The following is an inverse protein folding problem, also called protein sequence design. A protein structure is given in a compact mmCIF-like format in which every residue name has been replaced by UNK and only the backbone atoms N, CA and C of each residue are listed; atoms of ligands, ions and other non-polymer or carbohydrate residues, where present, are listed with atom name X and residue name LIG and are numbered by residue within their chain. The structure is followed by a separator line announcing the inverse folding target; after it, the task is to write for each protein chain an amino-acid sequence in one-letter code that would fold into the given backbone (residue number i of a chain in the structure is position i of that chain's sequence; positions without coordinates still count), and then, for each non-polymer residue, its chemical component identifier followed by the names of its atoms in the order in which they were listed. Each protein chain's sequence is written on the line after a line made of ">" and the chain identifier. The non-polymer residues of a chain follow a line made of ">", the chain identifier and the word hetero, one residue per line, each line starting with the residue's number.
data_IF_080358559231
#
_entry.id   IF_080358559231
#
_cell.length_a   1.000
_cell.length_b   1.000
_cell.length_c   1.000
_cell.angle_alpha   90.00
_cell.angle_beta   90.00
_cell.angle_gamma   90.00
#
_symmetry.space_group_name_H-M   'P 1'
#
loop_
_entity.id
_entity.type
_entity.pdbx_description
1 polymer ?
#
# COMPACT_ATOMS: atom_id res chain seq x y z
N UNK A 1 -25.99 9.83 13.90
CA UNK A 1 -26.53 11.44 12.97
C UNK A 1 -26.85 10.83 12.28
N UNK A 2 -27.80 11.17 11.45
CA UNK A 2 -28.19 10.66 10.18
C UNK A 2 -27.76 11.73 9.18
N UNK A 3 -27.09 10.66 7.88
CA UNK A 3 -25.85 11.72 6.94
C UNK A 3 -26.87 12.81 6.11
N UNK A 4 -26.58 13.76 6.41
CA UNK A 4 -27.37 14.70 5.82
C UNK A 4 -27.06 15.13 4.15
N UNK A 5 -27.99 14.88 3.24
CA UNK A 5 -27.96 15.19 1.87
C UNK A 5 -26.54 15.58 1.61
N UNK A 6 -25.78 15.18 0.92
CA UNK A 6 -24.59 15.59 0.05
C UNK A 6 -25.06 16.70 -0.51
N UNK A 7 -24.70 17.81 -0.56
CA UNK A 7 -25.07 19.44 -1.08
C UNK A 7 -23.94 19.31 -2.38
N UNK A 8 -24.63 18.78 -3.79
CA UNK A 8 -23.49 18.36 -4.66
C UNK A 8 -23.86 20.19 -5.67
N UNK A 9 -22.36 20.97 -5.24
CA UNK A 9 -21.76 21.85 -6.14
C UNK A 9 -21.87 21.60 -7.67
N UNK A 10 -21.97 22.46 -8.55
CA UNK A 10 -21.39 22.25 -9.85
C UNK A 10 -20.37 22.94 -10.00
N UNK A 11 -19.28 22.21 -11.09
CA UNK A 11 -17.91 22.68 -11.42
C UNK A 11 -18.35 23.08 -12.86
N UNK A 12 -17.09 23.67 -13.51
CA UNK A 12 -17.14 24.61 -14.85
C UNK A 12 -17.29 23.04 -16.35
N UNK A 13 -18.00 23.41 -16.96
CA UNK A 13 -18.04 22.52 -17.69
C UNK A 13 -17.07 22.66 -18.60
N UNK A 14 -16.57 21.17 -18.61
CA UNK A 14 -15.57 20.59 -19.77
C UNK A 14 -15.85 20.01 -20.68
N UNK A 15 -15.29 20.76 -21.91
CA UNK A 15 -15.62 20.69 -23.29
C UNK A 15 -14.81 18.74 -23.81
N UNK A 16 -16.07 18.45 -24.09
CA UNK A 16 -15.29 17.40 -25.13
C UNK A 16 -15.66 17.09 -26.84
N UNK A 17 -15.05 17.59 -27.45
CA UNK A 17 -14.83 17.46 -28.78
C UNK A 17 -16.28 17.77 -29.18
N UNK A 18 -16.60 18.91 -30.70
CA UNK A 18 -17.68 19.03 -31.60
C UNK A 18 -18.44 19.60 -30.81
N UNK A 19 -18.20 20.59 -29.46
CA UNK A 19 -19.10 21.71 -28.96
C UNK A 19 -19.77 21.31 -28.04
N UNK A 20 -19.54 19.85 -27.64
CA UNK A 20 -20.63 19.12 -26.14
C UNK A 20 -19.62 19.53 -25.33
N UNK A 21 -20.66 19.63 -23.58
CA UNK A 21 -19.70 19.67 -22.20
C UNK A 21 -19.96 18.68 -21.66
N UNK A 22 -19.31 18.20 -20.69
CA UNK A 22 -19.31 17.38 -19.70
C UNK A 22 -19.71 18.10 -18.48
N UNK A 23 -21.14 18.21 -17.94
CA UNK A 23 -21.09 18.56 -16.72
C UNK A 23 -20.96 18.04 -15.35
N UNK A 24 -20.04 18.43 -14.27
CA UNK A 24 -19.53 17.81 -13.40
C UNK A 24 -19.79 18.59 -12.53
N UNK A 25 -19.93 17.78 -10.79
CA UNK A 25 -20.79 18.10 -10.13
C UNK A 25 -19.71 17.26 -8.60
N UNK A 26 -19.72 18.13 -7.47
CA UNK A 26 -18.65 17.70 -6.92
C UNK A 26 -19.63 17.83 -5.17
N UNK A 27 -19.41 16.43 -4.55
CA UNK A 27 -19.87 16.62 -3.23
C UNK A 27 -18.73 16.54 -2.23
N UNK A 28 -18.48 17.15 -0.70
CA UNK A 28 -17.68 16.21 0.38
C UNK A 28 -18.50 15.97 0.82
N UNK A 29 -18.62 14.37 1.48
CA UNK A 29 -18.88 13.72 2.83
C UNK A 29 -18.02 13.33 3.31
N UNK A 30 -17.76 13.60 4.74
CA UNK A 30 -16.34 13.61 5.56
C UNK A 30 -15.52 13.84 5.10
N UNK A 31 -14.36 12.61 5.00
CA UNK A 31 -13.07 12.41 4.04
C UNK A 31 -13.33 12.04 2.81
N UNK A 32 -14.28 11.70 1.96
CA UNK A 32 -14.67 11.23 0.66
C UNK A 32 -15.37 12.35 -0.19
N UNK A 33 -14.35 12.71 -1.35
CA UNK A 33 -14.90 13.34 -2.69
C UNK A 33 -15.17 12.41 -3.48
N UNK A 34 -16.88 13.20 -3.66
CA UNK A 34 -17.27 12.58 -4.60
C UNK A 34 -17.57 13.66 -5.86
N UNK A 35 -17.01 12.77 -7.19
CA UNK A 35 -17.36 13.30 -8.40
C UNK A 35 -18.36 12.36 -9.36
N UNK A 36 -19.30 13.17 -9.97
CA UNK A 36 -20.27 13.01 -10.99
C UNK A 36 -19.80 13.67 -11.99
N UNK A 37 -19.75 12.97 -13.09
CA UNK A 37 -19.38 13.68 -14.39
C UNK A 37 -20.44 12.86 -15.29
N UNK A 38 -21.18 14.26 -16.20
CA UNK A 38 -22.42 14.03 -17.11
C UNK A 38 -22.01 14.32 -18.25
N UNK A 39 -22.27 12.99 -19.32
CA UNK A 39 -22.47 13.64 -21.14
C UNK A 39 -23.73 14.61 -21.23
N UNK A 40 -24.10 14.85 -22.48
CA UNK A 40 -25.20 15.82 -22.84
C UNK A 40 -26.18 14.42 -23.49
N UNK A 41 -25.41 13.21 -23.63
CA UNK A 41 -26.20 12.13 -24.21
C UNK A 41 -26.80 11.07 -23.25
N UNK A 42 -26.80 11.35 -21.95
CA UNK A 42 -26.97 10.54 -21.09
C UNK A 42 -26.05 9.68 -20.12
N UNK A 43 -25.05 9.74 -20.47
CA UNK A 43 -23.49 8.85 -19.88
C UNK A 43 -23.13 9.80 -19.34
N UNK A 44 -22.58 8.83 -17.88
CA UNK A 44 -22.11 9.68 -16.64
C UNK A 44 -21.77 8.28 -15.68
N UNK A 45 -20.54 9.47 -14.81
CA UNK A 45 -19.56 8.07 -13.84
C UNK A 45 -19.81 8.76 -12.72
N UNK A 46 -19.70 8.05 -11.85
CA UNK A 46 -19.36 8.67 -10.54
C UNK A 46 -18.20 8.03 -9.63
N UNK A 47 -17.57 9.05 -9.29
CA UNK A 47 -16.13 8.94 -8.86
C UNK A 47 -16.07 9.19 -7.33
N UNK A 48 -15.51 8.29 -6.63
CA UNK A 48 -15.31 8.82 -4.79
C UNK A 48 -13.67 8.18 -5.09
N UNK A 49 -13.30 9.60 -4.25
CA UNK A 49 -11.80 9.90 -4.41
C UNK A 49 -10.69 9.27 -5.46
N UNK A 50 -11.12 9.42 -6.85
CA UNK A 50 -10.96 9.33 -8.16
C UNK A 50 -11.13 7.91 -8.47
N UNK A 51 -11.95 7.11 -8.14
CA UNK A 51 -12.05 5.56 -7.94
C UNK A 51 -13.21 5.46 -8.72
N UNK A 52 -13.60 4.87 -9.91
CA UNK A 52 -14.64 4.60 -10.49
C UNK A 52 -15.54 3.27 -9.55
N UNK A 53 -16.89 4.28 -9.32
CA UNK A 53 -17.94 3.19 -8.69
C UNK A 53 -19.24 3.19 -9.07
N UNK A 54 -19.31 3.97 -10.42
CA UNK A 54 -20.90 3.59 -10.57
C UNK A 54 -20.80 4.71 -12.08
N UNK A 55 -21.23 3.84 -13.33
CA UNK A 55 -21.53 4.24 -14.77
C UNK A 55 -23.05 3.87 -15.09
N UNK A 56 -23.70 5.32 -16.08
CA UNK A 56 -24.53 4.86 -16.54
C UNK A 56 -24.44 5.23 -18.23
N UNK A 57 -24.50 4.10 -19.20
CA UNK A 57 -24.78 4.32 -20.42
C UNK A 57 -26.27 4.31 -20.94
N UNK A 58 -27.26 4.60 -20.10
CA UNK A 58 -28.13 4.21 -20.80
C UNK A 58 -29.72 4.97 -20.33
N UNK A 59 -29.25 6.20 -20.18
CA UNK A 59 -29.95 7.40 -19.36
C UNK A 59 -30.41 8.57 -20.53
N UNK A 60 -31.86 8.52 -20.52
CA UNK A 60 -32.13 8.85 -21.49
C UNK A 60 -31.88 10.74 -21.86
N UNK A 61 -31.84 11.54 -20.53
CA UNK A 61 -31.28 12.52 -21.59
C UNK A 61 -29.73 12.56 -19.61
N UNK A 62 -29.45 14.00 -19.46
CA UNK A 62 -28.30 14.35 -18.33
C UNK A 62 -28.41 14.07 -17.21
N UNK A 63 -30.26 14.54 -16.60
CA UNK A 63 -30.84 14.61 -15.48
C UNK A 63 -31.35 13.19 -14.91
N UNK A 64 -31.74 12.16 -15.91
CA UNK A 64 -31.78 10.55 -15.53
C UNK A 64 -30.49 10.31 -15.43
N UNK A 65 -29.14 10.60 -15.92
CA UNK A 65 -28.62 10.18 -15.51
C UNK A 65 -27.45 10.64 -13.67
N UNK A 66 -27.47 11.98 -13.71
CA UNK A 66 -27.31 12.89 -12.61
C UNK A 66 -28.18 12.41 -11.67
N UNK A 67 -29.51 11.86 -11.64
CA UNK A 67 -30.59 11.34 -10.53
C UNK A 67 -29.50 9.98 -10.10
N UNK A 68 -29.77 9.43 -10.95
CA UNK A 68 -29.22 7.81 -11.21
C UNK A 68 -27.63 8.01 -10.53
N UNK A 69 -26.66 8.63 -10.82
CA UNK A 69 -25.65 8.41 -10.13
C UNK A 69 -25.48 9.04 -8.50
N UNK A 70 -26.17 10.07 -8.57
CA UNK A 70 -26.29 10.53 -7.36
C UNK A 70 -27.17 9.72 -6.46
N UNK A 71 -27.81 8.92 -6.43
CA UNK A 71 -29.04 7.45 -5.57
C UNK A 71 -27.82 6.26 -5.61
N UNK A 72 -26.98 6.33 -6.61
CA UNK A 72 -25.76 5.15 -6.53
C UNK A 72 -24.81 5.88 -4.81
N UNK A 73 -24.14 7.49 -5.14
CA UNK A 73 -23.69 8.00 -4.30
C UNK A 73 -24.29 7.65 -2.91
N UNK A 74 -25.57 7.93 -2.50
CA UNK A 74 -26.27 7.68 -1.26
C UNK A 74 -26.44 6.01 -0.87
N UNK A 75 -26.32 5.67 -1.79
CA UNK A 75 -26.38 3.91 -1.86
C UNK A 75 -25.21 3.57 -0.95
N UNK A 76 -23.93 4.06 -1.86
CA UNK A 76 -22.53 4.05 -1.34
C UNK A 76 -22.36 4.69 -0.06
N UNK A 77 -22.89 5.74 0.42
CA UNK A 77 -22.26 6.25 1.65
C UNK A 77 -22.91 5.42 2.90
N UNK A 78 -24.24 4.50 2.36
CA UNK A 78 -25.54 4.24 3.62
C UNK A 78 -24.85 2.70 3.60
N UNK A 79 -23.19 1.91 3.11
CA UNK A 79 -23.01 1.10 2.31
C UNK A 79 -24.00 0.00 2.16
N UNK A 80 -24.94 0.39 1.34
CA UNK A 80 -26.30 -0.63 0.15
C UNK A 80 -25.60 -0.94 -1.08
N UNK A 81 -26.11 -2.13 -1.35
CA UNK A 81 -25.35 -2.39 -2.83
C UNK A 81 -25.97 -1.16 -3.77
N UNK A 82 -25.63 -1.45 -4.69
CA UNK A 82 -25.69 0.10 -5.81
C UNK A 82 -26.34 -0.73 -6.98
N UNK A 83 -27.66 0.13 -7.03
CA UNK A 83 -28.66 -0.78 -8.09
C UNK A 83 -28.31 0.21 -9.50
N UNK A 84 -27.39 -0.20 -10.19
CA UNK A 84 -27.50 0.53 -11.82
C UNK A 84 -28.67 -0.69 -12.42
N UNK A 85 -29.65 0.16 -13.24
CA UNK A 85 -30.04 -0.24 -14.56
C UNK A 85 -29.27 -0.30 -16.07
N UNK A 86 -29.43 -1.58 -16.58
CA UNK A 86 -28.13 -1.61 -17.24
C UNK A 86 -29.54 -2.24 -18.41
N UNK A 87 -29.83 -1.81 -19.34
CA UNK A 87 -30.72 -2.39 -20.65
C UNK A 87 -32.07 -2.79 -19.75
N UNK A 88 -32.82 -1.94 -18.92
CA UNK A 88 -33.84 -2.27 -18.04
C UNK A 88 -33.65 -3.28 -17.19
N UNK A 89 -32.69 -4.52 -17.01
CA UNK A 89 -32.37 -4.98 -15.85
C UNK A 89 -31.38 -4.52 -14.46
N UNK A 90 -32.01 -4.49 -13.80
CA UNK A 90 -31.54 -3.83 -12.17
C UNK A 90 -30.20 -4.60 -12.17
N UNK A 91 -29.21 -4.56 -12.33
CA UNK A 91 -27.48 -5.48 -11.61
C UNK A 91 -27.49 -4.73 -10.26
N UNK A 92 -27.36 -5.65 -9.36
CA UNK A 92 -26.74 -5.04 -8.23
C UNK A 92 -25.46 -5.10 -8.13
N UNK A 93 -24.65 -4.10 -8.39
CA UNK A 93 -23.50 -4.07 -8.03
C UNK A 93 -22.86 -3.95 -6.45
N UNK A 94 -22.62 -4.46 -5.75
CA UNK A 94 -22.18 -4.72 -4.61
C UNK A 94 -21.79 -3.33 -4.17
N UNK A 95 -22.04 -2.40 -2.99
CA UNK A 95 -21.10 -1.36 -3.02
C UNK A 95 -20.30 -1.85 -2.16
N UNK A 96 -19.30 -1.60 -3.30
CA UNK A 96 -17.50 -1.72 -2.70
C UNK A 96 -17.27 -0.44 -2.19
N UNK A 97 -17.89 -0.03 -0.70
CA UNK A 97 -16.93 0.07 0.15
C UNK A 97 -16.72 -1.27 0.93
N UNK A 98 -16.13 -2.19 -0.20
CA UNK A 98 -15.29 -3.63 0.12
C UNK A 98 -14.12 -3.65 1.24
N UNK A 99 -14.78 -3.16 2.34
CA UNK A 99 -13.86 -3.46 3.50
C UNK A 99 -13.14 -4.95 3.27
N UNK A 100 -11.92 -4.94 2.25
CA UNK A 100 -11.95 -6.15 2.44
C UNK A 100 -11.17 -6.87 3.01
N UNK A 101 -10.32 -6.35 4.09
CA UNK A 101 -9.83 -6.28 5.01
C UNK A 101 -10.29 -5.73 6.30
N UNK A 102 -11.58 -5.84 6.63
CA UNK A 102 -12.78 -5.71 7.87
C UNK A 102 -12.49 -6.72 8.94
N UNK A 103 -12.19 -6.55 10.12
CA UNK A 103 -11.62 -7.04 11.40
C UNK A 103 -9.97 -7.90 11.43
N UNK A 104 -9.26 -7.70 9.77
CA UNK A 104 -7.88 -8.17 9.67
C UNK A 104 -7.47 -7.14 10.78
N UNK A 105 -6.21 -7.59 11.53
CA UNK A 105 -5.41 -6.80 12.64
C UNK A 105 -3.87 -6.95 11.67
N UNK A 106 -3.27 -5.88 11.44
CA UNK A 106 -1.45 -5.77 10.93
C UNK A 106 -0.79 -4.69 11.48
N UNK A 107 0.78 -5.10 11.27
CA UNK A 107 1.62 -4.86 11.88
C UNK A 107 2.51 -4.02 11.03
N UNK A 108 2.11 -2.68 10.97
CA UNK A 108 3.38 -1.82 10.10
C UNK A 108 4.51 -1.66 10.80
N UNK A 109 5.56 -2.37 10.27
CA UNK A 109 7.28 -1.74 10.88
C UNK A 109 8.04 -1.03 9.53
N UNK A 110 8.57 0.64 10.27
CA UNK A 110 9.23 1.09 8.85
C UNK A 110 8.56 2.70 8.16
N UNK A 111 7.37 3.12 9.38
CA UNK A 111 6.42 4.55 9.00
C UNK A 111 7.81 5.41 9.43
N UNK A 112 8.52 6.57 8.98
CA UNK A 112 9.45 6.95 9.27
C UNK A 112 8.66 8.55 9.02
N UNK A 113 7.85 8.98 7.94
CA UNK A 113 7.43 10.32 7.87
C UNK A 113 6.31 9.86 6.63
N UNK A 114 5.53 10.80 5.82
CA UNK A 114 4.67 10.62 5.19
C UNK A 114 4.95 9.94 3.79
N UNK A 115 5.79 10.27 3.89
CA UNK A 115 6.87 9.29 2.15
C UNK A 115 7.54 8.38 1.89
N UNK A 116 6.88 7.37 3.43
CA UNK A 116 7.68 6.06 3.75
C UNK A 116 6.45 5.32 2.62
N UNK A 117 6.98 4.31 2.32
CA UNK A 117 6.56 3.03 1.47
C UNK A 117 5.69 2.51 2.64
N UNK A 118 5.73 1.97 3.82
CA UNK A 118 5.27 1.69 4.64
C UNK A 118 4.19 2.62 5.02
N UNK A 119 4.23 3.86 5.16
CA UNK A 119 2.81 4.94 5.24
C UNK A 119 2.05 4.52 4.07
N UNK A 120 1.99 4.37 2.69
CA UNK A 120 1.51 4.14 1.61
C UNK A 120 0.73 2.97 1.97
N UNK A 121 1.18 1.80 2.29
CA UNK A 121 1.17 0.12 3.03
C UNK A 121 -0.43 0.59 4.20
N UNK A 122 -0.12 1.32 5.00
CA UNK A 122 -0.63 1.61 6.14
C UNK A 122 -2.33 2.30 5.59
N UNK A 123 -1.66 3.57 4.76
CA UNK A 123 -3.45 4.09 4.24
C UNK A 123 -3.93 3.28 3.89
N UNK A 124 -3.59 2.26 2.45
CA UNK A 124 -3.82 1.60 2.15
C UNK A 124 -5.01 0.19 2.99
N UNK A 125 -4.30 -0.30 3.70
CA UNK A 125 -4.64 -1.29 4.63
C UNK A 125 -5.56 -0.84 5.48
N UNK A 126 -5.48 0.54 6.30
CA UNK A 126 -6.71 0.93 6.46
C UNK A 126 -7.82 1.28 6.04
N UNK A 127 -7.75 2.47 4.80
CA UNK A 127 -8.95 2.30 3.79
C UNK A 127 -9.52 1.13 3.57
N UNK A 128 -9.28 0.24 3.54
CA UNK A 128 -9.71 -1.10 3.73
C UNK A 128 -10.51 -2.05 5.04
N UNK A 129 -10.24 -1.61 5.70
CA UNK A 129 -10.59 -1.38 6.95
C UNK A 129 -10.33 -2.40 7.89
N UNK A 130 -8.93 -2.86 7.91
CA UNK A 130 -8.06 -3.35 8.68
C UNK A 130 -7.79 -2.53 9.63
N UNK A 131 -7.84 -3.02 11.02
CA UNK A 131 -6.98 -2.24 12.17
C UNK A 131 -5.62 -2.49 12.11
N UNK A 132 -4.69 -1.12 12.53
CA UNK A 132 -3.03 -1.31 12.43
C UNK A 132 -2.71 -1.02 13.88
N UNK A 133 -1.54 -1.70 14.72
CA UNK A 133 -0.49 -1.65 15.05
C UNK A 133 0.77 -1.02 14.36
N UNK A 134 1.41 0.32 14.77
CA UNK A 134 2.77 0.85 13.78
C UNK A 134 4.01 0.63 15.01
N UNK A 135 4.86 1.11 14.47
CA UNK A 135 5.93 1.60 15.51
C UNK A 135 6.51 2.80 14.47
N UNK A 136 7.58 2.94 15.63
CA UNK A 136 8.29 4.25 15.47
C UNK A 136 9.93 4.04 15.79
N UNK A 137 11.01 4.25 15.11
CA UNK A 137 12.34 3.77 15.43
C UNK A 137 12.81 4.46 17.37
N UNK A 138 12.84 5.87 17.36
CA UNK A 138 12.98 6.47 18.53
C UNK A 138 12.25 7.71 18.50
N UNK A 139 12.58 8.64 19.80
CA UNK A 139 11.54 9.56 20.41
C UNK A 139 11.60 10.69 18.89
N UNK A 140 12.92 10.68 17.98
CA UNK A 140 12.68 11.93 17.33
C UNK A 140 11.79 11.47 16.47
N UNK A 141 11.72 9.88 15.36
CA UNK A 141 11.05 9.28 14.96
C UNK A 141 9.55 9.82 14.77
N UNK A 142 9.17 9.58 16.76
CA UNK A 142 7.79 9.61 17.38
C UNK A 142 6.93 10.49 16.96
N UNK A 143 7.74 12.11 16.83
CA UNK A 143 7.12 13.07 16.84
C UNK A 143 6.41 13.07 14.94
N UNK A 144 7.00 13.03 14.09
CA UNK A 144 6.97 12.31 12.92
C UNK A 144 5.35 11.44 12.80
N UNK A 145 5.83 10.22 13.28
CA UNK A 145 5.00 9.36 13.15
C UNK A 145 3.49 9.15 14.26
N UNK A 146 3.80 10.06 15.51
CA UNK A 146 2.53 10.12 15.81
C UNK A 146 1.49 11.10 15.08
N UNK A 147 1.37 11.82 14.20
CA UNK A 147 0.51 12.44 13.55
C UNK A 147 -0.15 11.26 12.62
N UNK A 148 0.77 10.71 11.88
CA UNK A 148 0.13 9.26 11.00
C UNK A 148 -0.59 8.36 11.66
N UNK A 149 0.11 8.21 12.89
CA UNK A 149 -0.96 7.08 13.37
C UNK A 149 -2.32 7.44 14.44
N UNK A 150 -2.22 8.42 14.37
CA UNK A 150 -3.72 8.94 14.23
C UNK A 150 -4.62 9.29 13.41
N UNK A 151 -4.12 9.29 12.17
CA UNK A 151 -4.47 9.34 11.11
C UNK A 151 -5.22 8.48 10.10
N UNK A 152 -4.51 7.26 11.01
CA UNK A 152 -4.49 5.84 10.54
C UNK A 152 -5.61 5.07 11.70
N UNK A 153 -5.90 5.99 12.54
CA UNK A 153 -6.49 5.36 14.09
C UNK A 153 -6.05 4.36 14.14
N UNK A 154 -4.58 4.06 14.53
CA UNK A 154 -3.82 2.69 15.04
C UNK A 154 -4.27 2.82 16.55
N UNK A 155 -4.23 0.95 16.54
CA UNK A 155 -4.71 0.64 17.89
C UNK A 155 -3.79 0.53 18.90
N UNK A 156 -2.63 0.32 18.19
CA UNK A 156 -0.96 0.00 18.88
C UNK A 156 -0.04 1.32 18.39
N UNK A 157 0.60 2.04 18.91
CA UNK A 157 1.80 2.67 18.91
C UNK A 157 2.79 2.35 20.07
N UNK A 158 4.00 1.81 18.96
CA UNK A 158 5.44 1.00 19.93
C UNK A 158 6.72 2.05 19.59
N UNK A 159 7.55 1.89 20.30
CA UNK A 159 9.08 2.16 20.11
C UNK A 159 9.39 0.43 19.16
N UNK A 160 10.36 0.85 18.39
CA UNK A 160 10.98 -0.48 17.63
C UNK A 160 12.20 -0.01 17.31
N UNK A 161 13.37 -0.09 17.78
CA UNK A 161 14.77 -0.21 17.10
C UNK A 161 15.22 -1.51 16.94
N UNK A 162 15.34 -2.31 15.95
CA UNK A 162 15.08 -3.82 15.75
C UNK A 162 16.76 -4.26 16.34
N UNK A 163 17.40 -3.26 16.83
CA UNK A 163 19.14 -3.57 16.96
C UNK A 163 19.00 -4.11 18.56
N UNK A 164 17.60 -3.37 19.42
CA UNK A 164 17.63 -3.11 20.83
C UNK A 164 16.95 -4.67 21.14
N UNK A 165 17.64 -5.30 22.02
CA UNK A 165 17.05 -6.59 22.96
C UNK A 165 16.01 -6.38 22.73
N UNK A 166 14.84 -6.90 22.67
CA UNK A 166 13.57 -7.31 23.51
C UNK A 166 13.08 -6.35 23.24
N UNK A 167 13.03 -4.89 21.81
CA UNK A 167 11.92 -4.33 21.66
C UNK A 167 10.96 -5.18 20.76
N UNK A 168 12.00 -6.02 19.79
CA UNK A 168 10.61 -6.72 18.80
C UNK A 168 9.58 -7.75 19.32
N UNK A 169 10.19 -8.47 20.41
CA UNK A 169 9.51 -9.32 21.40
C UNK A 169 8.08 -8.17 21.91
N UNK A 170 8.75 -7.52 22.81
CA UNK A 170 7.45 -6.48 23.21
C UNK A 170 6.64 -5.64 22.53
N UNK A 171 6.51 -5.34 21.03
CA UNK A 171 5.66 -5.38 20.16
C UNK A 171 4.83 -6.21 19.84
N UNK A 172 4.93 -7.44 19.51
CA UNK A 172 4.39 -8.96 19.59
C UNK A 172 3.73 -9.31 20.29
N UNK A 173 4.27 -9.05 21.93
CA UNK A 173 3.64 -9.55 23.33
C UNK A 173 2.16 -8.53 23.18
N UNK A 174 2.56 -7.20 23.14
CA UNK A 174 1.72 -6.31 23.17
C UNK A 174 0.49 -6.47 22.18
N UNK A 175 0.28 -7.31 20.68
CA UNK A 175 -0.25 -7.60 19.97
C UNK A 175 -1.33 -8.83 20.63
N UNK A 176 -0.12 -9.83 21.12
CA UNK A 176 -0.97 -10.86 21.75
C UNK A 176 -1.89 -10.57 22.59
N UNK A 177 -1.19 -9.87 23.78
CA UNK A 177 -2.23 -9.06 24.86
C UNK A 177 -3.74 -8.49 24.60
N UNK A 178 -3.22 -7.76 23.17
CA UNK A 178 -4.76 -6.91 23.03
C UNK A 178 -5.11 -7.32 22.14
N UNK A 179 -4.85 -8.04 20.84
CA UNK A 179 -5.65 -8.59 19.68
C UNK A 179 -5.72 -10.28 19.83
N UNK A 180 -4.71 -10.69 20.42
CA UNK A 180 -4.79 -12.35 20.60
C UNK A 180 -4.56 -12.72 19.08
N UNK A 181 -4.53 -12.20 17.99
CA UNK A 181 -4.18 -12.68 16.36
C UNK A 181 -3.54 -11.35 15.69
N UNK A 182 -3.43 -11.97 14.76
CA UNK A 182 -2.36 -10.80 13.52
C UNK A 182 -2.71 -11.53 12.57
N UNK A 183 -2.91 -10.74 11.51
CA UNK A 183 -3.76 -11.20 9.91
C UNK A 183 -2.64 -10.93 9.32
N UNK A 184 -1.82 -9.73 9.14
CA UNK A 184 -0.55 -9.55 7.97
C UNK A 184 0.79 -8.43 8.88
N UNK A 185 1.71 -8.89 8.69
CA UNK A 185 3.16 -7.85 9.34
C UNK A 185 3.35 -7.57 7.74
N UNK A 186 3.66 -6.03 8.01
CA UNK A 186 4.87 -4.95 6.80
C UNK A 186 6.38 -4.84 7.52
N UNK A 187 7.38 -6.02 7.01
CA UNK A 187 8.60 -5.05 7.08
C UNK A 187 9.09 -4.90 6.11
N UNK A 188 9.38 -3.12 6.41
CA UNK A 188 9.58 -1.95 5.86
C UNK A 188 10.55 -1.37 5.95
N UNK A 189 11.97 -1.87 6.56
CA UNK A 189 13.10 -1.30 7.17
C UNK A 189 14.31 -2.37 6.55
N UNK A 190 15.18 -1.60 6.29
CA UNK A 190 16.71 -2.00 5.85
C UNK A 190 17.16 -0.21 6.32
N UNK A 191 19.01 -1.47 6.27
CA UNK A 191 20.09 -0.16 6.79
C UNK A 191 21.20 -0.87 6.45
N UNK A 192 22.06 0.08 6.34
CA UNK A 192 23.49 0.10 5.88
C UNK A 192 24.30 1.13 6.34
N UNK A 193 25.48 0.72 7.39
CA UNK A 193 26.50 1.84 7.99
C UNK A 193 26.93 2.66 6.08
N UNK A 194 27.14 4.07 6.59
CA UNK A 194 27.55 4.90 5.06
C UNK A 194 28.78 4.17 4.08
N UNK A 195 29.81 4.16 4.90
CA UNK A 195 31.07 3.62 4.66
C UNK A 195 30.78 2.12 3.55
N UNK A 196 29.97 1.43 3.80
CA UNK A 196 29.57 -0.08 3.28
C UNK A 196 28.44 0.29 3.01
N UNK A 197 27.73 1.33 2.59
CA UNK A 197 26.74 1.66 1.33
C UNK A 197 27.49 1.88 0.33
N UNK A 198 28.37 3.17 0.46
CA UNK A 198 28.82 4.33 -0.68
C UNK A 198 30.61 3.34 -0.93
N UNK A 199 30.98 2.36 -0.53
CA UNK A 199 32.27 1.90 -0.64
C UNK A 199 32.03 1.00 -1.66
N UNK A 200 32.97 0.06 -1.80
CA UNK A 200 33.15 -0.95 -3.09
C UNK A 200 32.74 -2.23 -2.41
N UNK A 201 32.08 -3.13 -2.30
CA UNK A 201 31.27 -4.44 -2.09
C UNK A 201 32.75 -5.29 -1.23
N UNK A 202 33.97 -5.52 -2.40
CA UNK A 202 35.06 -6.00 -1.93
C UNK A 202 35.79 -5.84 -0.54
N UNK A 203 35.22 -4.27 -0.55
CA UNK A 203 36.23 -3.64 0.76
C UNK A 203 35.36 -3.35 1.77
N UNK A 204 33.87 -4.04 1.91
CA UNK A 204 32.92 -4.22 2.90
C UNK A 204 33.70 -4.90 4.04
N UNK A 205 33.72 -4.11 4.99
CA UNK A 205 34.15 -4.58 6.65
C UNK A 205 33.49 -5.49 6.99
N UNK A 206 33.91 -6.87 7.99
CA UNK A 206 32.75 -7.64 8.48
C UNK A 206 31.36 -6.72 9.20
N UNK A 207 31.96 -5.75 9.86
CA UNK A 207 30.43 -5.01 11.12
C UNK A 207 29.86 -4.41 10.37
N UNK A 208 30.06 -4.04 8.75
CA UNK A 208 29.53 -3.13 7.46
C UNK A 208 28.37 -4.15 7.24
N UNK A 209 29.28 -5.37 6.87
CA UNK A 209 28.58 -6.32 6.24
C UNK A 209 27.37 -6.81 7.32
N UNK A 210 28.13 -7.50 8.31
CA UNK A 210 26.93 -7.94 9.54
C UNK A 210 25.91 -6.85 9.92
N UNK A 211 26.29 -5.89 9.87
CA UNK A 211 24.91 -4.71 10.32
C UNK A 211 24.03 -4.69 9.25
N UNK A 212 24.65 -4.72 7.79
CA UNK A 212 23.35 -4.67 6.76
C UNK A 212 22.68 -5.57 6.86
N UNK A 213 23.30 -6.94 6.81
CA UNK A 213 22.47 -8.10 6.61
C UNK A 213 21.59 -8.52 8.17
N UNK A 214 21.68 -8.08 9.46
CA UNK A 214 21.00 -7.96 10.68
C UNK A 214 20.03 -6.99 10.18
N UNK A 215 20.11 -5.54 10.39
CA UNK A 215 18.89 -5.02 9.93
C UNK A 215 17.89 -5.13 8.74
N UNK A 216 18.53 -5.29 7.70
CA UNK A 216 18.26 -5.06 6.57
C UNK A 216 17.56 -6.98 5.95
N UNK A 217 17.53 -8.05 6.55
CA UNK A 217 17.59 -9.47 5.99
C UNK A 217 16.91 -10.58 7.36
N UNK A 218 17.70 -10.59 8.25
CA UNK A 218 17.68 -11.49 9.49
C UNK A 218 16.36 -10.84 10.15
N UNK A 219 16.14 -9.59 10.52
CA UNK A 219 15.22 -8.82 11.26
C UNK A 219 13.90 -9.37 10.70
N UNK A 220 13.46 -10.01 9.39
CA UNK A 220 12.52 -10.17 8.93
C UNK A 220 12.14 -11.48 9.17
N UNK A 221 13.40 -12.56 9.05
CA UNK A 221 13.51 -14.09 9.56
C UNK A 221 12.76 -13.75 11.02
N UNK A 222 13.42 -12.76 12.32
CA UNK A 222 12.80 -12.92 13.37
C UNK A 222 11.51 -12.44 13.41
N UNK A 223 10.86 -11.64 12.77
CA UNK A 223 9.48 -11.46 12.53
C UNK A 223 8.75 -12.29 12.57
N UNK A 224 9.18 -13.05 11.59
CA UNK A 224 8.39 -14.41 10.86
C UNK A 224 8.07 -15.11 11.67
N UNK A 225 9.29 -15.45 12.53
CA UNK A 225 9.26 -16.38 14.11
C UNK A 225 7.93 -16.09 15.64
N UNK A 226 8.06 -14.43 15.19
CA UNK A 226 7.37 -13.81 16.48
C UNK A 226 5.94 -13.83 15.85
N UNK A 227 5.57 -13.71 14.45
CA UNK A 227 4.15 -13.86 14.17
C UNK A 227 3.86 -15.14 13.98
N UNK A 228 4.16 -16.20 13.66
CA UNK A 228 3.24 -17.15 13.18
C UNK A 228 2.99 -17.60 14.51
N UNK A 229 3.15 -17.88 15.62
CA UNK A 229 2.10 -18.27 16.56
C UNK A 229 0.61 -17.42 16.47
N UNK A 230 0.55 -15.83 16.52
CA UNK A 230 0.00 -15.14 16.14
C UNK A 230 -1.18 -15.45 14.96
N UNK A 231 -0.96 -15.94 13.90
CA UNK A 231 -0.98 -16.61 12.80
C UNK A 231 -1.88 -17.90 12.49
N UNK A 232 -2.90 -18.17 13.43
CA UNK A 232 -3.10 -19.34 13.68
C UNK A 232 -4.72 -19.79 12.67
N UNK A 233 -4.66 -18.53 11.93
CA UNK A 233 -6.41 -19.14 11.04
C UNK A 233 -5.20 -18.81 9.64
N UNK A 234 -3.85 -18.58 9.12
CA UNK A 234 -2.94 -18.22 8.18
C UNK A 234 -2.90 -16.54 8.35
N UNK A 235 -2.47 -15.92 7.45
CA UNK A 235 -1.96 -14.51 7.50
C UNK A 235 -0.59 -14.44 6.12
N UNK A 236 -0.30 -13.01 6.23
CA UNK A 236 0.78 -12.47 5.17
C UNK A 236 1.72 -11.89 5.52
N UNK A 237 3.04 -12.10 5.48
CA UNK A 237 4.33 -11.58 5.30
C UNK A 237 4.75 -11.18 4.59
N UNK A 238 5.02 -9.67 4.66
CA UNK A 238 5.31 -8.61 3.62
C UNK A 238 6.74 -8.31 3.70
N UNK A 239 7.50 -8.01 3.10
CA UNK A 239 9.06 -7.11 3.09
C UNK A 239 9.47 -6.51 2.00
N UNK A 240 9.79 -5.36 1.99
CA UNK A 240 10.74 -4.86 1.16
C UNK A 240 11.91 -4.98 0.39
N UNK A 241 11.72 -5.19 -0.81
CA UNK A 241 13.10 -5.79 -1.44
C UNK A 241 13.53 -4.38 -2.49
N UNK A 242 14.48 -4.45 -3.38
CA UNK A 242 14.54 -3.86 -4.79
C UNK A 242 15.15 -4.64 -5.39
N UNK A 243 15.05 -4.53 -7.45
CA UNK A 243 15.32 -5.38 -8.22
C UNK A 243 16.81 -5.10 -8.61
N UNK A 244 17.82 -4.21 -7.41
CA UNK A 244 18.84 -4.37 -7.34
C UNK A 244 19.68 -6.06 -6.57
N UNK A 245 18.38 -6.41 -6.14
CA UNK A 245 18.92 -7.84 -5.71
C UNK A 245 19.22 -8.47 -7.01
N UNK A 246 18.84 -8.41 -8.32
CA UNK A 246 18.82 -9.29 -9.39
C UNK A 246 20.14 -8.81 -10.41
N UNK A 247 19.67 -7.42 -10.42
CA UNK A 247 20.65 -6.61 -11.16
C UNK A 247 21.36 -5.65 -10.60
N UNK A 248 22.78 -5.23 -11.20
CA UNK A 248 23.59 -4.11 -10.45
C UNK A 248 23.00 -2.47 -10.18
N UNK A 249 23.03 -2.30 -9.64
CA UNK A 249 22.39 -0.90 -9.59
C UNK A 249 23.36 0.10 -8.89
N UNK A 250 23.78 1.06 -9.98
CA UNK A 250 25.14 1.96 -9.26
C UNK A 250 24.75 2.62 -8.20
N UNK A 251 25.44 2.67 -7.15
CA UNK A 251 25.70 3.09 -5.94
C UNK A 251 24.77 2.30 -5.04
N UNK A 252 24.07 1.17 -4.95
CA UNK A 252 23.32 -0.32 -4.16
C UNK A 252 23.97 -0.63 -3.83
N UNK A 253 25.11 -1.46 -4.10
CA UNK A 253 26.44 -1.73 -2.98
C UNK A 253 25.73 -3.07 -2.48
N UNK A 254 26.71 -2.90 -1.27
CA UNK A 254 26.34 -4.00 -0.50
C UNK A 254 24.81 -4.27 0.15
N UNK A 255 23.77 -3.57 0.07
CA UNK A 255 22.36 -3.33 0.02
C UNK A 255 21.83 -4.46 -1.07
N UNK A 256 22.71 -4.24 -2.41
CA UNK A 256 21.77 -5.50 -3.58
C UNK A 256 21.87 -6.93 -2.72
N UNK A 257 23.50 -6.89 -2.10
CA UNK A 257 23.58 -8.42 -1.63
C UNK A 257 22.62 -8.70 -0.26
N UNK A 258 22.01 -7.79 0.36
CA UNK A 258 21.27 -7.70 1.37
C UNK A 258 20.04 -8.10 0.98
N UNK A 259 19.35 -7.24 -0.02
CA UNK A 259 17.97 -7.79 -0.83
C UNK A 259 18.36 -8.83 -1.38
N UNK A 260 18.85 -9.66 -2.07
CA UNK A 260 19.14 -10.70 -3.09
C UNK A 260 18.95 -12.17 -1.70
N UNK A 261 19.92 -11.61 -0.32
CA UNK A 261 19.49 -12.55 0.58
C UNK A 261 18.05 -12.93 1.47
N UNK A 262 17.26 -11.79 1.41
CA UNK A 262 16.01 -11.04 1.38
C UNK A 262 14.97 -12.00 0.52
N UNK A 263 15.04 -11.84 -0.21
CA UNK A 263 14.54 -12.59 -1.76
C UNK A 263 14.34 -14.11 -1.63
N UNK A 264 15.78 -14.55 -1.53
CA UNK A 264 15.91 -16.09 -0.97
C UNK A 264 15.11 -16.79 0.42
N UNK A 265 15.35 -15.81 1.76
CA UNK A 265 14.40 -15.95 2.69
C UNK A 265 13.04 -16.16 2.50
N UNK A 266 12.64 -15.04 1.68
CA UNK A 266 10.96 -15.01 1.55
C UNK A 266 10.73 -16.49 0.87
N UNK A 267 11.33 -17.31 -0.27
CA UNK A 267 11.37 -18.10 -0.83
C UNK A 267 10.85 -19.76 0.20
N UNK A 268 12.11 -19.38 1.12
CA UNK A 268 12.32 -20.17 2.50
C UNK A 268 11.13 -20.50 3.58
N UNK A 269 10.92 -19.39 3.89
CA UNK A 269 9.61 -18.96 5.02
C UNK A 269 8.47 -19.65 4.15
N UNK A 270 7.97 -19.25 3.00
CA UNK A 270 6.93 -19.42 2.42
C UNK A 270 6.98 -21.36 2.17
N UNK A 271 7.72 -21.71 2.10
CA UNK A 271 8.02 -23.09 1.97
C UNK A 271 7.61 -23.91 3.45
N UNK A 272 8.03 -23.20 4.49
CA UNK A 272 7.79 -23.26 6.04
C UNK A 272 6.66 -23.24 6.64
N UNK A 273 6.55 -21.70 6.40
CA UNK A 273 4.38 -21.30 6.82
C UNK A 273 3.81 -21.50 6.14
N UNK A 274 4.11 -21.95 4.79
CA UNK A 274 3.12 -22.34 3.87
C UNK A 274 1.65 -23.37 4.18
N UNK A 275 2.27 -24.76 4.87
CA UNK A 275 1.21 -25.62 5.12
C UNK A 275 0.28 -24.96 6.36
N UNK A 276 0.60 -23.81 7.21
CA UNK A 276 0.14 -23.32 7.91
C UNK A 276 -1.09 -22.12 7.63
N UNK A 277 -1.08 -21.95 6.03
CA UNK A 277 -1.92 -20.89 5.18
C UNK A 277 -0.83 -19.28 5.37
N UNK A 278 0.64 -19.24 5.81
CA UNK A 278 0.40 -18.09 5.99
C UNK A 278 1.58 -17.97 4.48
N UNK A 279 1.39 -16.76 3.97
CA UNK A 279 1.76 -16.49 2.80
C UNK A 279 2.90 -15.44 2.75
N UNK A 280 3.88 -15.02 1.80
CA UNK A 280 4.86 -14.42 2.21
C UNK A 280 5.38 -13.65 0.83
N UNK A 281 5.91 -12.57 0.91
CA UNK A 281 5.96 -11.90 -0.19
C UNK A 281 7.19 -11.07 -0.24
N UNK A 282 7.70 -11.03 -1.02
CA UNK A 282 8.70 -9.39 -1.21
C UNK A 282 8.04 -8.53 -2.22
N UNK A 283 7.99 -7.44 -1.73
CA UNK A 283 7.84 -6.20 -2.86
C UNK A 283 8.97 -5.66 -3.39
N UNK A 284 8.62 -5.18 -4.61
CA UNK A 284 9.61 -4.83 -5.25
C UNK A 284 9.16 -3.58 -6.31
N UNK A 285 9.34 -2.61 -5.06
CA UNK A 285 8.63 -1.13 -5.79
C UNK A 285 9.86 -0.40 -7.22
N UNK A 286 9.44 0.04 -8.14
CA UNK A 286 10.22 1.36 -8.64
C UNK A 286 10.92 2.40 -7.85
N UNK A 287 12.10 2.63 -8.73
CA UNK A 287 12.85 3.76 -7.50
C UNK A 287 11.26 5.04 -7.33
N UNK A 288 11.54 5.45 -5.76
CA UNK A 288 10.65 6.23 -5.18
C UNK A 288 11.37 7.37 -4.07
N UNK A 289 11.24 8.54 -4.24
CA UNK A 289 11.51 9.26 -3.36
C UNK A 289 11.21 9.58 -2.29
N UNK A 290 11.84 8.21 -1.39
CA UNK A 290 11.70 8.06 -0.21
C UNK A 290 12.83 8.47 0.80
N UNK A 291 12.44 9.02 2.54
CA UNK A 291 13.92 9.39 2.93
C UNK A 291 14.73 8.20 2.65
N UNK A 292 14.67 7.05 2.69
CA UNK A 292 15.61 6.16 2.57
C UNK A 292 16.86 6.16 1.62
N UNK A 293 16.17 6.39 -0.29
CA UNK A 293 16.49 7.02 -1.13
C UNK A 293 17.36 8.27 -1.33
N UNK A 294 17.19 9.10 -0.22
CA UNK A 294 17.92 10.35 -0.28
C UNK A 294 19.41 10.03 0.05
N UNK A 295 19.94 8.95 0.84
CA UNK A 295 20.76 8.42 0.62
C UNK A 295 22.11 8.18 -0.42
N UNK A 296 21.64 7.44 -1.54
CA UNK A 296 21.71 7.07 -2.95
C UNK A 296 22.65 8.19 -3.91
N UNK A 297 23.39 8.29 -3.80
CA UNK A 297 24.08 9.73 -4.77
C UNK A 297 23.47 9.79 -6.03
N UNK A 298 23.30 10.51 -6.84
CA UNK A 298 22.24 10.85 -8.16
C UNK A 298 20.92 9.84 -8.36
N UNK A 299 20.36 9.95 -6.81
CA UNK A 299 18.88 9.50 -7.21
C UNK A 299 17.94 10.04 -8.22
N UNK A 300 17.82 11.24 -8.59
CA UNK A 300 17.29 12.08 -9.54
C UNK A 300 17.69 11.50 -10.90
N UNK A 301 18.40 11.20 -11.00
CA UNK A 301 18.69 10.75 -12.52
C UNK A 301 18.35 9.08 -12.70
N UNK A 302 18.12 8.68 -11.46
CA UNK A 302 17.49 7.18 -11.33
C UNK A 302 16.09 7.51 -11.59
N UNK A 303 15.76 8.10 -11.09
CA UNK A 303 14.14 8.28 -11.33
C UNK A 303 13.70 9.05 -12.69
N UNK A 304 14.67 9.54 -13.77
CA UNK A 304 13.97 10.22 -14.71
C UNK A 304 14.43 8.77 -15.84
N UNK A 305 15.45 8.16 -15.75
CA UNK A 305 16.08 6.75 -16.71
C UNK A 305 14.80 6.05 -16.11
N UNK A 306 14.60 5.67 -14.39
CA UNK A 306 13.06 4.98 -14.28
C UNK A 306 11.94 4.99 -15.10
N UNK A 307 11.28 6.86 -15.26
CA UNK A 307 9.84 7.04 -15.83
C UNK A 307 10.26 7.16 -17.57
N UNK A 308 11.52 7.13 -17.84
CA UNK A 308 11.97 7.18 -19.23
C UNK A 308 11.94 5.59 -19.75
N UNK A 309 12.33 4.36 -18.97
CA UNK A 309 12.65 2.90 -19.41
C UNK A 309 11.03 2.09 -18.90
N UNK A 310 10.59 2.56 -17.83
CA UNK A 310 9.60 1.68 -17.83
C UNK A 310 8.31 1.46 -18.66
N UNK A 311 7.92 0.38 -18.70
CA UNK A 311 6.57 0.46 -20.04
C UNK A 311 5.44 1.01 -19.51
N UNK A 312 5.33 1.59 -18.34
CA UNK A 312 4.59 2.31 -18.03
C UNK A 312 4.87 3.77 -18.16
N UNK A 313 5.56 4.25 -18.68
CA UNK A 313 6.00 5.74 -18.76
C UNK A 313 5.77 6.33 -17.52
N UNK A 314 5.59 5.77 -16.04
CA UNK A 314 5.17 6.32 -15.17
C UNK A 314 5.97 6.49 -14.30
N UNK A 315 6.49 7.19 -12.87
CA UNK A 315 7.22 6.61 -11.88
C UNK A 315 6.24 5.94 -10.93
N UNK A 316 6.28 5.10 -9.93
CA UNK A 316 5.65 4.04 -9.01
C UNK A 316 5.34 5.38 -7.89
N UNK A 317 4.17 5.35 -7.39
CA UNK A 317 3.90 6.13 -5.57
C UNK A 317 4.01 5.18 -4.62
N UNK A 318 3.65 5.70 -3.73
CA UNK A 318 3.88 5.06 -2.46
C UNK A 318 2.70 4.33 -2.10
N UNK A 319 0.93 4.87 -2.63
CA UNK A 319 -0.37 4.69 -3.04
C UNK A 319 -0.27 3.38 -3.83
N UNK A 320 0.95 3.03 -4.86
CA UNK A 320 0.39 1.92 -6.21
C UNK A 320 0.98 0.86 -5.33
N UNK A 321 2.12 1.40 -4.72
CA UNK A 321 2.82 -0.16 -3.25
C UNK A 321 1.49 -0.44 -2.29
N UNK A 322 1.05 0.46 -1.63
CA UNK A 322 -0.04 0.48 -1.04
C UNK A 322 -1.01 -0.67 -1.30
N UNK A 323 -1.56 0.18 -2.47
CA UNK A 323 -3.15 -1.03 -3.10
C UNK A 323 -2.54 -2.06 -3.50
N UNK A 324 -1.73 -2.35 -4.16
CA UNK A 324 -1.14 -3.84 -4.67
C UNK A 324 -0.62 -4.73 -3.34
N UNK A 325 -0.25 -4.02 -2.45
CA UNK A 325 0.18 -5.09 -0.93
C UNK A 325 -1.18 -5.48 -0.20
N UNK A 326 -2.03 -4.66 -0.08
CA UNK A 326 -3.17 -4.61 0.37
C UNK A 326 -4.15 -5.66 -0.19
N UNK A 327 -4.03 -5.79 -1.57
CA UNK A 327 -4.72 -6.56 -2.63
C UNK A 327 -4.07 -8.31 -1.98
N UNK A 328 -3.41 -8.41 -1.99
CA UNK A 328 -2.19 -9.29 -1.74
C UNK A 328 -2.74 -9.84 -0.24
N UNK A 329 -2.62 -9.13 0.84
CA UNK A 329 -3.05 -9.78 2.23
C UNK A 329 -4.58 -10.41 2.32
N UNK A 330 -5.46 -9.88 1.01
CA UNK A 330 -6.65 -10.41 0.68
C UNK A 330 -7.22 -11.98 0.79
N UNK A 331 -7.75 -12.64 0.91
CA UNK A 331 -7.99 -13.98 1.10
C UNK A 331 -7.97 -14.34 -0.68
N UNK A 332 -8.73 -13.23 -1.31
CA UNK A 332 -8.74 -13.86 -3.03
C UNK A 332 -7.07 -13.95 -3.40
N UNK A 333 -6.28 -13.54 -3.00
CA UNK A 333 -4.41 -13.38 -3.24
C UNK A 333 -3.94 -14.94 -2.85
N UNK A 334 -4.95 -15.97 -1.94
CA UNK A 334 -4.28 -17.26 -0.93
C UNK A 334 -3.74 -18.10 -1.52
N UNK A 335 -3.40 -18.07 -3.38
CA UNK A 335 -2.54 -18.72 -3.72
C UNK A 335 -1.26 -18.11 -4.14
N UNK A 336 -0.78 -16.76 -4.09
CA UNK A 336 0.06 -16.58 -4.44
C UNK A 336 1.27 -16.24 -3.07
N UNK A 337 2.10 -16.57 -3.44
CA UNK A 337 3.41 -17.15 -1.89
C UNK A 337 4.57 -17.44 -2.73
N UNK A 338 5.25 -16.72 -1.74
CA UNK A 338 7.10 -17.22 -1.77
C UNK A 338 7.79 -16.50 -3.41
N UNK A 339 7.53 -15.29 -3.46
CA UNK A 339 7.52 -14.89 -4.68
C UNK A 339 7.47 -13.58 -4.47
N UNK A 340 8.51 -12.42 -5.69
CA UNK A 340 8.95 -11.11 -5.68
C UNK A 340 7.70 -10.72 -6.73
N UNK A 341 7.05 -9.62 -6.03
CA UNK A 341 6.13 -8.93 -6.69
C UNK A 341 6.64 -7.35 -7.08
N UNK A 342 6.73 -7.12 -8.39
CA UNK A 342 7.32 -5.70 -8.47
C UNK A 342 5.74 -5.07 -8.74
N UNK A 343 6.34 -3.82 -8.30
CA UNK A 343 5.33 -2.49 -8.61
C UNK A 343 6.13 -1.30 -8.98
N UNK A 344 6.64 -1.15 -10.28
CA UNK A 344 7.06 -0.81 -10.97
C UNK A 344 6.99 -0.01 -12.55
N UNK A 345 6.17 -0.23 -12.62
CA UNK A 345 5.34 0.29 -14.27
C UNK A 345 6.41 -0.99 -15.43
N UNK A 346 7.16 -1.98 -14.76
CA UNK A 346 7.97 -3.12 -15.77
C UNK A 346 9.09 -2.47 -15.57
N UNK A 347 9.77 -1.46 -14.89
CA UNK A 347 10.76 -0.94 -15.60
C UNK A 347 12.10 -1.86 -15.12
N UNK A 348 11.81 -3.09 -14.52
CA UNK A 348 12.55 -4.32 -13.96
C UNK A 348 12.57 -5.53 -15.44
N UNK A 349 11.44 -5.41 -16.45
CA UNK A 349 11.70 -6.33 -17.32
C UNK A 349 12.50 -5.68 -18.62
N UNK A 350 12.95 -4.52 -18.47
CA UNK A 350 13.28 -3.99 -19.85
C UNK A 350 14.90 -3.20 -19.93
N UNK A 351 15.79 -3.25 -20.92
CA UNK A 351 17.17 -3.46 -20.79
C UNK A 351 17.65 -2.04 -20.59
#
# INVERSE_FOLDING_TARGET
>A
MSPNAATWEPNKDMPVGKGATVKQFFANVGKDRFEINVAPWGEGQLTVNGLEIARTAEAKDRREAFSSLRQAAEQYLRGEPIGLSVNGKRRLIPAVKAKLLDGKKGLIIGIANEQSIAWGCAAAFRALGADLAVTYLNDKAKKHVDPLARELDAKIVMPLDVRVPGQMEAVFERIAKDWGKLDFVVHSIAFSPKDALHGRVVDVSLDGFLTTMEVSCWTFLQMARLAEPLMKKGGTLFTMTYYGSQTVVKNYNIMGVAKAALESAVRYVSAELGPKGIRVHAISPGPLATRAASGIPEFDKLLEKAKAKAPARSLVKIEDVGAATAFLAHDAARLITGDTIYIDGGYHVVD
#
